data_IF_610172010420
#
_entry.id   IF_610172010420
#
_cell.length_a   1.000
_cell.length_b   1.000
_cell.length_c   1.000
_cell.angle_alpha   90.00
_cell.angle_beta   90.00
_cell.angle_gamma   90.00
#
_symmetry.space_group_name_H-M   'P 1'
#
loop_
_entity.id
_entity.type
_entity.pdbx_description
1 polymer ?
#
# COMPACT_ATOMS: atom_id res chain seq x y z
N UNK A 1 -28.87 -38.71 19.41
CA UNK A 1 -28.03 -38.32 18.36
C UNK A 1 -27.86 -37.05 17.94
N UNK A 2 -27.08 -36.65 18.43
CA UNK A 2 -25.91 -35.31 17.75
C UNK A 2 -24.83 -35.20 17.25
N UNK A 3 -24.84 -35.14 15.65
CA UNK A 3 -23.46 -35.70 14.68
C UNK A 3 -22.53 -33.90 15.64
N UNK A 4 -21.78 -34.34 15.16
CA UNK A 4 -20.54 -33.29 15.55
C UNK A 4 -19.78 -33.07 14.06
N UNK A 5 -20.04 -31.80 13.51
CA UNK A 5 -19.54 -31.22 12.48
C UNK A 5 -17.94 -30.79 12.69
N UNK A 6 -16.73 -31.17 12.62
CA UNK A 6 -15.39 -31.01 12.60
C UNK A 6 -15.00 -30.06 11.09
N UNK A 7 -15.10 -28.70 11.32
CA UNK A 7 -13.81 -28.07 10.55
C UNK A 7 -13.28 -28.24 9.92
N UNK A 8 -12.89 -28.79 8.90
CA UNK A 8 -11.66 -28.86 7.91
C UNK A 8 -10.89 -27.60 7.86
N UNK A 9 -10.26 -27.04 8.96
CA UNK A 9 -9.25 -26.01 8.21
C UNK A 9 -7.82 -27.04 6.97
N UNK A 10 -7.73 -26.62 5.93
CA UNK A 10 -6.71 -26.64 4.89
C UNK A 10 -5.47 -25.96 4.71
N UNK A 11 -4.75 -27.28 5.80
CA UNK A 11 -3.05 -26.87 5.72
C UNK A 11 -2.38 -26.82 4.34
N UNK A 12 -2.57 -25.79 4.37
CA UNK A 12 -1.43 -25.89 3.08
C UNK A 12 -0.13 -25.68 3.27
N UNK A 13 0.59 -26.98 2.54
CA UNK A 13 1.52 -27.45 2.89
C UNK A 13 2.82 -26.70 2.40
N UNK A 14 4.14 -26.43 3.24
CA UNK A 14 4.99 -25.20 2.52
C UNK A 14 5.99 -25.44 1.43
N UNK A 15 5.57 -26.44 0.32
CA UNK A 15 5.98 -26.36 -0.78
C UNK A 15 5.91 -25.33 -2.03
N UNK A 16 4.90 -24.85 -2.04
CA UNK A 16 4.17 -24.07 -2.89
C UNK A 16 4.94 -22.54 -2.91
N UNK A 17 5.08 -21.89 -2.18
CA UNK A 17 5.73 -20.70 -1.39
C UNK A 17 6.93 -19.89 -2.58
N UNK A 18 7.99 -20.79 -2.59
CA UNK A 18 9.33 -21.24 -3.00
C UNK A 18 8.80 -20.86 -4.62
N UNK A 19 7.66 -21.27 -5.34
CA UNK A 19 7.78 -21.08 -6.45
C UNK A 19 7.37 -20.20 -7.23
N UNK A 20 6.54 -19.18 -6.14
CA UNK A 20 5.91 -17.68 -6.45
C UNK A 20 7.51 -16.73 -5.87
N UNK A 21 8.32 -17.23 -4.73
CA UNK A 21 9.65 -16.59 -4.73
C UNK A 21 10.15 -15.90 -5.81
N UNK A 22 10.51 -16.77 -6.44
CA UNK A 22 11.55 -17.10 -7.56
C UNK A 22 11.14 -16.25 -8.60
N UNK A 23 9.86 -15.94 -9.47
CA UNK A 23 9.37 -14.74 -10.24
C UNK A 23 9.56 -13.37 -10.18
N UNK A 24 10.21 -12.95 -9.02
CA UNK A 24 10.32 -11.39 -8.86
C UNK A 24 11.91 -11.23 -8.34
N UNK A 25 12.11 -11.92 -9.37
CA UNK A 25 14.02 -11.99 -9.36
C UNK A 25 14.80 -11.47 -10.33
N UNK A 26 13.92 -10.69 -11.41
CA UNK A 26 14.40 -10.17 -12.70
C UNK A 26 14.50 -8.62 -12.30
N UNK A 27 14.01 -7.75 -11.40
CA UNK A 27 14.05 -6.34 -11.58
C UNK A 27 15.99 -6.16 -11.05
N UNK A 28 16.37 -5.65 -12.02
CA UNK A 28 17.86 -5.36 -12.23
C UNK A 28 17.55 -3.79 -11.51
N UNK A 29 18.45 -3.77 -10.11
CA UNK A 29 18.63 -2.07 -9.80
C UNK A 29 19.55 -2.02 -10.19
N UNK A 30 19.29 -1.17 -11.16
CA UNK A 30 20.20 0.26 -11.85
C UNK A 30 19.70 1.51 -11.25
N UNK A 31 21.00 1.71 -10.52
CA UNK A 31 21.34 3.12 -10.13
C UNK A 31 20.54 3.47 -8.49
N UNK A 32 21.29 3.39 -7.54
CA UNK A 32 20.60 3.60 -6.31
C UNK A 32 21.14 5.27 -6.43
N UNK A 33 19.99 5.81 -6.13
CA UNK A 33 20.22 7.57 -6.16
C UNK A 33 21.00 7.69 -5.01
N UNK A 34 21.67 8.48 -4.49
CA UNK A 34 22.44 8.85 -3.44
C UNK A 34 21.00 9.58 -2.64
N UNK A 35 21.32 8.90 -1.25
CA UNK A 35 20.38 9.36 -0.70
C UNK A 35 20.48 10.44 0.46
N UNK A 36 19.30 11.33 -0.20
CA UNK A 36 19.40 12.34 0.17
C UNK A 36 17.71 12.57 1.02
N UNK A 37 18.10 13.15 2.35
CA UNK A 37 17.52 13.19 3.51
C UNK A 37 16.10 13.63 3.20
N UNK A 38 14.97 12.92 2.80
CA UNK A 38 14.14 12.77 1.78
C UNK A 38 12.91 13.79 3.27
N UNK A 39 12.11 15.01 2.61
CA UNK A 39 11.64 15.72 3.33
C UNK A 39 10.32 15.10 3.40
N UNK A 40 10.33 14.18 5.14
CA UNK A 40 10.01 12.96 5.22
C UNK A 40 8.30 12.41 4.53
N UNK A 41 7.68 13.17 4.07
CA UNK A 41 5.96 13.05 3.51
C UNK A 41 5.99 14.09 2.53
N UNK A 42 4.69 13.00 1.78
CA UNK A 42 4.51 13.61 0.67
C UNK A 42 2.88 13.29 0.88
N UNK A 43 1.62 13.51 -0.18
CA UNK A 43 0.35 13.74 -0.37
C UNK A 43 0.10 13.20 -1.33
N UNK A 44 -1.24 12.36 -1.28
CA UNK A 44 -1.95 12.00 -2.69
C UNK A 44 -3.89 12.19 -1.98
N UNK A 45 -4.10 12.97 -2.80
CA UNK A 45 -6.04 12.64 -3.00
C UNK A 45 -6.87 12.32 -4.05
N UNK A 46 -7.84 11.16 -3.36
CA UNK A 46 -8.52 10.33 -4.28
C UNK A 46 -9.95 11.13 -3.80
N UNK A 47 -10.55 10.91 -5.35
CA UNK A 47 -12.19 11.26 -5.16
C UNK A 47 -12.74 10.47 -4.65
N UNK A 48 -14.04 10.53 -4.46
CA UNK A 48 -15.23 9.33 -3.90
C UNK A 48 -15.40 7.82 -4.74
N UNK A 49 -14.40 7.59 -6.18
CA UNK A 49 -14.78 6.28 -7.23
C UNK A 49 -13.02 5.94 -6.64
N UNK A 50 -12.13 6.76 -5.92
CA UNK A 50 -10.91 6.40 -5.05
C UNK A 50 -9.65 6.28 -6.55
N UNK A 51 -10.19 6.79 -7.23
CA UNK A 51 -9.24 7.81 -8.04
C UNK A 51 -8.29 8.55 -7.99
N UNK A 52 -7.15 8.56 -8.05
CA UNK A 52 -6.11 9.81 -7.67
C UNK A 52 -6.38 10.72 -8.41
N UNK A 53 -6.91 12.26 -7.71
CA UNK A 53 -7.10 13.50 -8.53
C UNK A 53 -5.38 14.07 -8.65
N UNK A 54 -5.01 14.20 -7.20
CA UNK A 54 -3.66 14.55 -7.36
C UNK A 54 -2.70 13.46 -6.14
N UNK A 55 -1.44 14.37 -6.79
CA UNK A 55 -0.27 13.52 -6.35
C UNK A 55 0.71 15.09 -5.82
N UNK A 56 1.91 14.26 -4.85
CA UNK A 56 3.18 15.35 -5.19
C UNK A 56 3.97 14.29 -5.37
N UNK A 57 4.96 14.86 -5.78
CA UNK A 57 6.37 13.67 -5.97
C UNK A 57 6.75 13.00 -5.20
N UNK A 58 7.10 13.39 -3.80
CA UNK A 58 7.34 12.62 -3.01
C UNK A 58 6.59 11.62 -2.45
N UNK A 59 4.98 11.62 -2.58
CA UNK A 59 3.92 10.27 -2.36
C UNK A 59 4.46 9.55 -3.50
N UNK A 60 4.75 9.97 -4.97
CA UNK A 60 5.31 9.18 -5.83
C UNK A 60 6.33 8.52 -5.83
N UNK A 61 7.49 8.92 -5.08
CA UNK A 61 8.89 8.43 -5.09
C UNK A 61 8.84 7.47 -3.63
N UNK A 62 7.87 7.52 -2.41
CA UNK A 62 7.67 6.76 -1.57
C UNK A 62 7.47 5.34 -1.97
N UNK A 63 5.92 5.95 -2.82
CA UNK A 63 5.43 4.37 -3.70
C UNK A 63 6.19 3.57 -4.74
N UNK A 64 6.98 4.27 -4.42
CA UNK A 64 8.28 3.87 -6.01
C UNK A 64 7.56 4.31 -7.20
N UNK A 65 6.58 5.15 -7.84
CA UNK A 65 6.31 5.60 -9.03
C UNK A 65 6.56 6.87 -9.37
N UNK A 66 6.15 6.90 -10.62
CA UNK A 66 6.40 8.95 -11.29
C UNK A 66 4.47 9.28 -10.97
N UNK A 67 5.11 10.40 -10.83
CA UNK A 67 3.55 10.79 -10.17
C UNK A 67 2.34 10.91 -11.31
N UNK A 68 3.03 10.80 -12.41
CA UNK A 68 2.57 11.37 -13.63
C UNK A 68 1.81 9.64 -14.29
N UNK A 69 2.32 9.12 -13.82
CA UNK A 69 1.70 7.34 -13.48
C UNK A 69 0.70 7.12 -12.91
N UNK A 70 0.33 7.46 -11.34
CA UNK A 70 -0.20 7.75 -10.65
C UNK A 70 -1.75 8.44 -10.80
N UNK A 71 -1.68 9.18 -11.02
CA UNK A 71 -2.88 10.25 -11.75
C UNK A 71 -3.64 9.36 -12.46
N UNK A 72 -4.54 9.78 -12.70
CA UNK A 72 -6.30 8.63 -12.67
C UNK A 72 -5.97 7.16 -12.56
N UNK A 73 -5.46 6.70 -11.76
CA UNK A 73 -5.10 5.49 -11.36
C UNK A 73 -6.25 5.36 -10.33
N UNK A 74 -7.00 4.19 -10.09
CA UNK A 74 -7.37 3.95 -9.01
C UNK A 74 -6.16 3.41 -8.12
N UNK A 75 -6.42 3.96 -7.35
CA UNK A 75 -6.31 4.18 -5.54
C UNK A 75 -5.50 2.68 -5.12
N UNK A 76 -6.62 1.64 -5.31
CA UNK A 76 -6.20 0.34 -4.82
C UNK A 76 -5.37 -0.25 -5.40
N UNK A 77 -5.87 -0.39 -7.07
CA UNK A 77 -4.41 -0.69 -7.79
C UNK A 77 -3.29 -0.64 -7.27
N UNK A 78 -2.72 0.51 -7.05
CA UNK A 78 -1.76 0.76 -7.02
C UNK A 78 -0.75 0.36 -5.12
N UNK A 79 -1.90 0.38 -3.84
CA UNK A 79 -1.78 0.06 -2.56
C UNK A 79 -1.76 -1.77 -2.87
N UNK A 80 -2.49 -2.30 -3.64
CA UNK A 80 -2.57 -3.74 -3.57
C UNK A 80 -1.01 -4.29 -3.47
N UNK A 81 -0.50 -3.40 -4.63
CA UNK A 81 1.30 -4.43 -5.51
C UNK A 81 2.00 -3.79 -4.46
N UNK A 82 1.88 -2.48 -3.46
CA UNK A 82 3.04 -1.36 -2.71
C UNK A 82 2.84 -1.88 -1.15
N UNK A 83 1.69 -2.43 -1.01
CA UNK A 83 1.86 -2.74 0.29
C UNK A 83 1.18 -4.09 1.10
N UNK A 84 1.74 -4.61 2.05
CA UNK A 84 1.06 -5.78 2.77
C UNK A 84 -0.54 -6.10 2.52
N UNK A 85 -0.52 -7.71 2.48
CA UNK A 85 -2.44 -7.26 2.33
C UNK A 85 -3.03 -7.32 3.49
N UNK A 86 -2.44 -7.86 4.58
CA UNK A 86 -2.71 -7.50 6.09
C UNK A 86 -3.32 -5.83 6.68
N UNK A 87 -2.81 -5.06 5.79
CA UNK A 87 -2.59 -3.38 5.86
C UNK A 87 -4.33 -3.06 4.81
N UNK A 88 -4.35 -3.74 4.09
CA UNK A 88 -5.55 -3.59 2.63
C UNK A 88 -6.94 -3.50 3.87
N UNK A 89 -7.25 -4.18 4.89
CA UNK A 89 -8.63 -4.20 5.97
C UNK A 89 -8.93 -3.17 6.88
N UNK A 90 -6.99 -2.84 6.87
CA UNK A 90 -7.55 -1.74 7.83
C UNK A 90 -7.02 -0.35 7.19
N UNK A 91 -6.97 -0.07 6.07
CA UNK A 91 -7.15 0.79 5.14
C UNK A 91 -8.47 1.03 4.57
N UNK A 92 -9.12 -0.40 4.38
CA UNK A 92 -10.99 -0.40 3.62
C UNK A 92 -11.67 -0.14 5.10
N UNK A 93 -11.84 -0.48 5.71
CA UNK A 93 -12.16 0.00 7.15
C UNK A 93 -12.42 1.26 7.54
N UNK A 94 -11.24 1.94 7.53
CA UNK A 94 -10.86 3.67 7.46
C UNK A 94 -11.58 4.30 6.53
N UNK A 95 -11.69 4.06 5.32
CA UNK A 95 -12.21 4.63 3.71
C UNK A 95 -13.72 4.29 4.38
N UNK A 96 -14.29 2.97 4.27
CA UNK A 96 -15.75 2.80 4.82
C UNK A 96 -16.26 3.49 6.31
N UNK A 97 -15.75 3.75 7.11
CA UNK A 97 -16.16 4.34 8.08
C UNK A 97 -15.69 5.74 8.14
N UNK A 98 -15.27 6.24 7.37
CA UNK A 98 -14.77 7.46 7.45
C UNK A 98 -13.80 8.01 8.40
N UNK A 99 -13.11 7.24 9.16
CA UNK A 99 -12.17 7.33 10.33
C UNK A 99 -10.57 7.77 9.63
N UNK A 100 -10.39 8.81 10.61
CA UNK A 100 -9.39 8.84 10.07
C UNK A 100 -7.91 7.82 11.03
N UNK A 101 -7.14 7.06 10.26
CA UNK A 101 -6.29 6.46 10.33
C UNK A 101 -4.23 6.71 10.32
N UNK A 102 -3.79 6.23 11.17
CA UNK A 102 -2.93 6.10 10.88
C UNK A 102 -1.99 4.35 10.29
N UNK A 103 -1.54 4.15 9.67
CA UNK A 103 -0.92 2.53 9.30
C UNK A 103 0.74 2.86 9.03
N UNK A 104 1.51 2.32 9.92
CA UNK A 104 2.84 1.82 10.12
C UNK A 104 2.62 0.16 9.03
N UNK A 105 3.96 0.46 8.29
CA UNK A 105 4.18 -1.10 7.56
C UNK A 105 5.51 -0.36 6.62
N UNK A 106 6.05 -1.32 5.81
CA UNK A 106 7.16 -1.57 4.98
C UNK A 106 6.34 -1.11 3.43
N UNK A 107 6.67 -0.46 2.87
CA UNK A 107 6.61 -0.50 1.17
C UNK A 107 7.31 -1.81 0.49
N UNK A 108 6.33 -2.45 -0.33
CA UNK A 108 6.76 -3.34 -0.91
C UNK A 108 8.06 -3.21 -1.88
N UNK A 109 7.39 -1.90 -2.53
CA UNK A 109 8.08 -1.82 -3.49
C UNK A 109 9.64 -0.97 -3.39
N UNK A 110 9.46 -0.56 -2.48
CA UNK A 110 10.68 0.38 -2.06
C UNK A 110 11.78 -0.12 -1.16
N UNK A 111 11.13 -0.81 -0.01
CA UNK A 111 11.38 -1.41 0.79
C UNK A 111 11.39 -0.08 2.31
N UNK A 112 10.62 0.97 1.67
CA UNK A 112 11.16 1.89 3.21
C UNK A 112 9.79 1.47 3.86
N UNK A 113 10.61 1.82 5.26
CA UNK A 113 9.12 2.09 6.66
C UNK A 113 8.68 3.17 6.45
N UNK A 114 7.41 3.25 6.16
CA UNK A 114 6.02 4.56 5.99
C UNK A 114 5.38 4.45 6.96
N UNK A 115 5.02 5.17 7.14
CA UNK A 115 3.49 5.95 8.18
C UNK A 115 2.30 6.30 6.90
N UNK A 116 1.54 5.66 6.90
CA UNK A 116 0.24 5.86 5.93
C UNK A 116 -1.10 6.22 6.39
N UNK A 117 -0.96 7.65 6.49
CA UNK A 117 -2.05 8.97 7.06
C UNK A 117 -3.58 9.09 5.96
N UNK A 118 -4.28 8.22 6.80
CA UNK A 118 -5.85 8.55 5.69
C UNK A 118 -6.73 9.68 6.34
N UNK A 119 -7.40 10.67 5.90
CA UNK A 119 -7.95 11.63 6.30
C UNK A 119 -8.91 11.98 5.85
N UNK A 120 -9.88 11.90 5.81
CA UNK A 120 -11.19 12.25 5.30
C UNK A 120 -11.85 13.80 5.27
N UNK A 121 -12.34 14.55 4.26
CA UNK A 121 -12.91 15.71 3.91
C UNK A 121 -15.17 15.19 3.79
N UNK A 122 -15.31 15.75 3.59
CA UNK A 122 -16.77 15.83 3.19
C UNK A 122 -16.98 15.38 2.10
N UNK A 123 -16.09 15.46 0.96
CA UNK A 123 -15.94 15.37 -0.35
C UNK A 123 -15.16 14.60 -0.48
N UNK A 124 -14.01 14.23 -0.39
CA UNK A 124 -12.56 13.75 -0.45
C UNK A 124 -12.14 13.14 0.38
N UNK A 125 -10.89 11.81 -0.01
CA UNK A 125 -9.76 11.23 0.85
C UNK A 125 -8.49 11.80 0.88
N UNK A 126 -8.11 12.70 1.62
CA UNK A 126 -6.11 12.77 1.35
C UNK A 126 -5.58 11.82 2.40
N UNK A 127 -4.65 11.16 1.59
CA UNK A 127 -3.95 10.23 2.19
C UNK A 127 -2.43 10.90 2.27
N UNK A 128 -1.75 11.18 3.57
CA UNK A 128 -0.28 11.08 3.86
C UNK A 128 0.41 10.44 3.86
N UNK A 129 1.59 10.57 3.64
CA UNK A 129 2.52 9.03 3.64
C UNK A 129 4.19 9.82 3.81
N UNK A 130 4.59 9.35 5.26
CA UNK A 130 5.68 9.93 5.42
C UNK A 130 6.78 8.33 5.88
N UNK A 131 7.99 8.83 5.10
CA UNK A 131 9.20 7.75 5.22
C UNK A 131 9.57 8.11 6.94
N UNK A 132 9.52 6.44 7.51
CA UNK A 132 10.63 6.49 8.50
C UNK A 132 11.97 6.54 8.12
N UNK A 133 13.38 7.21 8.88
CA UNK A 133 14.11 7.13 8.49
C UNK A 133 14.96 6.43 9.90
#
# INVERSE_FOLDING_TARGET
MLTKTRHNCYKVKNKDMRTAHNKYRGIRYNGIPSFNPIQTSGYLKTNLQNEIISVDERAAQLLGYDAKTLLGHNFWDIICVSIPAHCHQAINASIMQRKNTVIKMNSLKTGALIHFTISHTEFDSTIKIEGLV
#
